data_IF_993941633345
#
_entry.id   IF_993941633345
#
_cell.length_a   1.000
_cell.length_b   1.000
_cell.length_c   1.000
_cell.angle_alpha   90.00
_cell.angle_beta   90.00
_cell.angle_gamma   90.00
#
_symmetry.space_group_name_H-M   'P 1'
#
loop_
_entity.id
_entity.type
_entity.pdbx_description
1 polymer ?
#
# COMPACT_ATOMS: atom_id res chain seq x y z
N UNK A 1 90.26 20.79 -2.99
CA UNK A 1 90.21 18.77 -2.57
C UNK A 1 88.65 18.50 -2.46
N UNK A 2 88.29 17.87 -3.10
CA UNK A 2 89.13 16.93 -4.69
C UNK A 2 87.83 16.19 -4.91
N UNK A 3 87.54 16.07 -5.80
CA UNK A 3 86.65 15.04 -7.25
C UNK A 3 86.69 13.74 -7.01
N UNK A 4 85.98 12.89 -7.06
CA UNK A 4 85.61 12.81 -8.48
C UNK A 4 84.14 11.92 -7.88
N UNK A 5 83.30 11.37 -8.93
CA UNK A 5 81.85 10.65 -8.77
C UNK A 5 82.65 9.40 -8.81
N UNK A 6 82.11 8.04 -8.56
CA UNK A 6 80.92 7.23 -9.52
C UNK A 6 80.14 6.46 -9.07
N UNK A 7 79.00 6.40 -9.91
CA UNK A 7 77.84 4.95 -9.94
C UNK A 7 78.39 3.56 -10.23
N UNK A 8 77.46 2.80 -10.43
CA UNK A 8 76.72 1.66 -9.29
C UNK A 8 77.23 0.59 -8.69
N UNK A 9 76.24 0.57 -7.92
CA UNK A 9 76.20 -1.43 -8.10
C UNK A 9 74.66 -1.83 -7.66
N UNK A 10 75.07 -3.11 -8.64
CA UNK A 10 73.69 -4.04 -8.12
C UNK A 10 73.86 -5.03 -7.57
N UNK A 11 72.42 -4.87 -6.44
CA UNK A 11 72.03 -6.24 -5.79
C UNK A 11 70.53 -6.50 -6.54
N UNK A 12 70.93 -8.27 -6.97
CA UNK A 12 70.01 -8.89 -7.18
C UNK A 12 69.27 -9.36 -6.04
N UNK A 13 67.77 -9.57 -5.79
CA UNK A 13 67.30 -9.99 -4.89
C UNK A 13 65.84 -10.71 -5.50
N UNK A 14 65.68 -11.85 -5.72
CA UNK A 14 64.26 -12.14 -6.41
C UNK A 14 63.22 -12.35 -5.62
N UNK A 15 62.38 -11.84 -5.81
CA UNK A 15 60.59 -12.23 -5.57
C UNK A 15 59.98 -12.02 -6.26
N UNK A 16 59.16 -12.93 -6.28
CA UNK A 16 58.32 -13.73 -7.34
C UNK A 16 56.84 -12.97 -7.38
N UNK A 17 56.54 -12.60 -8.54
CA UNK A 17 55.67 -12.44 -9.24
C UNK A 17 54.58 -13.34 -8.85
N UNK A 18 53.48 -12.75 -7.83
CA UNK A 18 52.62 -13.60 -7.66
C UNK A 18 51.03 -12.59 -7.99
N UNK A 19 50.65 -13.07 -9.34
CA UNK A 19 49.10 -12.57 -9.36
C UNK A 19 48.28 -13.27 -8.84
N UNK A 20 47.87 -13.34 -7.98
CA UNK A 20 46.91 -13.59 -7.29
C UNK A 20 45.50 -14.28 -8.33
N UNK A 21 45.14 -14.87 -8.35
CA UNK A 21 43.99 -14.83 -9.46
C UNK A 21 42.94 -14.48 -7.98
N UNK A 22 42.37 -13.40 -8.57
CA UNK A 22 40.79 -13.18 -8.18
C UNK A 22 39.87 -13.92 -8.43
N UNK A 23 40.04 -15.32 -7.70
CA UNK A 23 38.73 -16.05 -7.64
C UNK A 23 37.15 -15.50 -7.49
N UNK A 24 36.60 -15.41 -8.28
CA UNK A 24 35.45 -15.62 -8.25
C UNK A 24 34.86 -16.23 -7.29
N UNK A 25 34.61 -16.16 -6.47
CA UNK A 25 33.60 -16.95 -5.47
C UNK A 25 31.86 -16.34 -6.03
N UNK A 26 31.78 -17.26 -6.78
CA UNK A 26 30.52 -17.97 -6.87
C UNK A 26 29.48 -17.70 -5.54
N UNK A 27 29.14 -17.11 -5.06
CA UNK A 27 28.37 -17.22 -4.11
C UNK A 27 27.31 -17.95 -4.57
N UNK A 28 27.36 -19.25 -3.81
CA UNK A 28 26.21 -20.44 -3.85
C UNK A 28 25.40 -20.41 -3.13
N UNK A 29 24.22 -19.43 -3.12
CA UNK A 29 22.78 -19.10 -2.37
C UNK A 29 22.71 -18.39 -3.49
N UNK A 30 21.54 -18.35 -4.32
CA UNK A 30 20.95 -16.93 -4.62
C UNK A 30 19.86 -16.73 -3.69
N UNK A 31 20.07 -15.31 -2.94
CA UNK A 31 18.67 -14.49 -2.69
C UNK A 31 17.25 -15.70 -2.82
N UNK A 32 16.87 -15.59 -1.64
CA UNK A 32 15.96 -16.27 -1.99
C UNK A 32 14.82 -15.58 -2.33
N UNK A 33 14.38 -15.55 -3.57
CA UNK A 33 12.99 -14.87 -4.17
C UNK A 33 12.10 -14.44 -3.28
N UNK A 34 12.60 -12.75 -3.15
CA UNK A 34 12.36 -11.48 -2.33
C UNK A 34 10.75 -11.04 -3.33
N UNK A 35 9.58 -11.85 -2.83
CA UNK A 35 8.41 -10.96 -2.73
C UNK A 35 8.28 -9.68 -2.27
N UNK A 36 8.18 -8.34 -2.71
CA UNK A 36 7.79 -7.18 -2.27
C UNK A 36 6.49 -6.15 -3.29
N UNK A 37 6.33 -5.61 -2.62
CA UNK A 37 5.31 -4.52 -3.16
C UNK A 37 5.45 -2.80 -2.98
N UNK A 38 5.93 -2.43 -4.12
CA UNK A 38 6.15 -1.10 -4.50
C UNK A 38 5.16 -0.20 -5.07
N UNK A 39 5.46 0.74 -4.51
CA UNK A 39 4.01 2.06 -4.73
C UNK A 39 5.18 2.69 -6.04
N UNK A 40 3.53 3.14 -6.85
CA UNK A 40 4.17 3.88 -8.14
C UNK A 40 3.25 4.79 -8.16
N UNK A 41 3.76 6.36 -7.81
CA UNK A 41 2.69 7.33 -7.71
C UNK A 41 2.19 7.67 -8.83
N UNK A 42 0.84 8.42 -9.27
CA UNK A 42 0.13 8.31 -9.97
C UNK A 42 -0.53 9.66 -9.56
N UNK A 43 -1.08 10.53 -10.52
CA UNK A 43 -2.03 11.49 -10.50
C UNK A 43 -1.32 12.79 -9.47
N UNK A 44 -1.86 13.18 -8.33
CA UNK A 44 -1.39 13.67 -7.39
C UNK A 44 -0.96 13.24 -5.70
N UNK A 45 -1.86 11.96 -5.50
CA UNK A 45 -1.89 11.50 -4.12
C UNK A 45 -2.35 9.76 -4.49
N UNK A 46 -2.37 8.99 -5.65
CA UNK A 46 -2.85 8.05 -5.62
C UNK A 46 -1.65 6.73 -5.92
N UNK A 47 -1.18 5.90 -5.07
CA UNK A 47 -0.84 5.29 -5.28
C UNK A 47 -1.07 3.96 -6.33
N UNK A 48 -0.31 3.41 -7.02
CA UNK A 48 -0.46 2.20 -8.15
C UNK A 48 0.36 1.47 -7.36
N UNK A 49 -0.07 0.12 -6.17
CA UNK A 49 0.68 -0.91 -5.88
C UNK A 49 1.42 -2.03 -6.90
N UNK A 50 2.76 -2.27 -6.83
CA UNK A 50 3.20 -3.18 -8.15
C UNK A 50 3.70 -4.29 -7.28
N UNK A 51 3.01 -5.25 -6.64
CA UNK A 51 3.28 -6.27 -6.38
C UNK A 51 4.38 -7.17 -7.21
N UNK A 52 5.34 -7.72 -7.09
CA UNK A 52 6.45 -8.30 -7.46
C UNK A 52 7.28 -9.46 -7.16
N UNK A 53 7.51 -10.44 -7.82
CA UNK A 53 7.92 -11.67 -8.00
C UNK A 53 9.64 -11.62 -8.47
N UNK A 54 10.87 -11.55 -7.83
CA UNK A 54 11.99 -11.29 -8.36
C UNK A 54 12.01 -12.49 -9.10
N UNK A 55 12.27 -13.79 -8.40
CA UNK A 55 12.65 -14.91 -8.62
C UNK A 55 11.79 -15.80 -10.21
N UNK A 56 10.40 -15.15 -10.41
CA UNK A 56 9.37 -15.41 -11.63
C UNK A 56 9.65 -14.28 -12.54
N UNK A 57 10.18 -12.94 -12.14
CA UNK A 57 10.23 -12.14 -13.05
C UNK A 57 8.74 -11.42 -13.64
N UNK A 58 8.11 -11.64 -12.37
CA UNK A 58 6.69 -11.43 -12.74
C UNK A 58 5.79 -10.29 -11.76
N UNK A 59 5.05 -9.24 -12.25
CA UNK A 59 4.88 -8.40 -11.48
C UNK A 59 3.28 -8.22 -11.49
N UNK A 60 2.11 -7.67 -10.52
CA UNK A 60 0.94 -7.60 -10.65
C UNK A 60 0.33 -5.94 -10.45
N UNK A 61 0.01 -5.58 -10.88
CA UNK A 61 -0.74 -4.18 -10.89
C UNK A 61 -1.86 -3.61 -10.24
N UNK A 62 -2.02 -3.05 -8.77
CA UNK A 62 -3.55 -2.96 -8.07
C UNK A 62 -3.69 -1.38 -8.57
N UNK A 63 -5.25 -1.30 -8.74
CA UNK A 63 -5.99 -0.01 -9.27
C UNK A 63 -5.27 0.96 -10.37
N UNK A 64 -4.35 0.66 -11.52
CA UNK A 64 -3.70 1.17 -12.66
C UNK A 64 -4.42 2.46 -13.15
N UNK A 65 -4.87 3.10 -12.29
CA UNK A 65 -5.97 4.69 -12.63
C UNK A 65 -5.17 5.07 -14.17
N UNK A 66 -3.78 5.02 -13.97
CA UNK A 66 -2.84 5.82 -15.71
C UNK A 66 -1.70 4.02 -15.88
N UNK A 67 -1.71 4.20 -16.85
CA UNK A 67 -0.92 2.96 -17.31
C UNK A 67 0.44 3.05 -17.52
N UNK A 68 0.92 4.66 -17.94
CA UNK A 68 2.35 5.30 -17.60
C UNK A 68 3.08 5.10 -16.57
N UNK A 69 2.89 4.93 -15.24
CA UNK A 69 3.71 4.51 -14.29
C UNK A 69 3.92 3.09 -14.56
N UNK A 70 3.15 2.25 -14.75
CA UNK A 70 3.57 0.90 -15.15
C UNK A 70 4.71 0.20 -16.01
N UNK A 71 3.88 0.95 -17.43
CA UNK A 71 4.59 0.72 -18.33
C UNK A 71 6.00 1.58 -18.41
N UNK A 72 6.76 2.60 -18.25
CA UNK A 72 7.43 3.08 -17.88
C UNK A 72 8.33 2.25 -16.55
N UNK A 73 7.79 1.82 -15.47
CA UNK A 73 8.44 0.73 -14.47
C UNK A 73 8.78 -0.63 -15.46
N UNK A 74 8.06 -1.05 -16.41
CA UNK A 74 8.34 -2.22 -17.20
C UNK A 74 9.43 -1.84 -18.27
N UNK A 75 9.20 -0.62 -18.75
CA UNK A 75 10.56 -0.64 -20.05
C UNK A 75 12.02 -0.42 -18.97
N UNK A 76 11.92 0.06 -17.54
CA UNK A 76 13.09 -0.22 -17.46
C UNK A 76 14.00 -0.91 -16.37
N UNK A 77 13.01 -2.03 -16.60
CA UNK A 77 13.17 -3.43 -15.82
C UNK A 77 13.10 -4.01 -16.18
N UNK A 78 13.98 -4.23 -17.98
CA UNK A 78 13.67 -5.65 -19.29
C UNK A 78 13.53 -7.09 -18.31
N UNK A 79 12.87 -7.71 -19.27
CA UNK A 79 12.77 -9.34 -18.54
C UNK A 79 11.31 -9.43 -17.68
N UNK A 80 11.10 -8.42 -17.09
CA UNK A 80 9.54 -8.13 -16.26
C UNK A 80 8.69 -8.30 -17.36
N UNK A 81 7.31 -9.21 -16.47
CA UNK A 81 6.70 -9.22 -17.02
C UNK A 81 4.90 -8.84 -15.78
N UNK A 82 4.26 -8.00 -16.66
CA UNK A 82 2.78 -7.64 -16.37
C UNK A 82 1.95 -8.44 -16.25
N UNK A 83 1.66 -9.86 -15.29
CA UNK A 83 0.79 -10.99 -15.58
C UNK A 83 0.06 -10.77 -15.51
N UNK A 84 -0.76 -10.11 -14.08
CA UNK A 84 -2.10 -9.83 -13.56
C UNK A 84 -3.13 -7.92 -13.14
N UNK A 85 -3.76 -7.74 -13.26
CA UNK A 85 -4.03 -6.75 -12.71
C UNK A 85 -5.43 -6.94 -12.08
N UNK A 86 -4.80 -6.02 -10.72
CA UNK A 86 -5.87 -6.52 -9.45
C UNK A 86 -6.86 -4.72 -9.52
N UNK A 87 -8.38 -4.74 -9.39
CA UNK A 87 -9.11 -3.54 -9.48
C UNK A 87 -9.75 -3.64 -8.09
N UNK A 88 -9.98 -2.68 -7.01
CA UNK A 88 -10.89 -2.98 -6.14
C UNK A 88 -11.97 -2.56 -6.29
N UNK A 89 -12.27 -1.47 -7.46
CA UNK A 89 -13.65 -0.79 -7.49
C UNK A 89 -13.14 -0.11 -8.82
N UNK A 90 -14.42 0.79 -9.14
CA UNK A 90 -14.78 1.19 -10.82
C UNK A 90 -14.18 2.76 -10.94
N UNK A 91 -14.11 3.65 -9.89
CA UNK A 91 -13.31 4.74 -10.35
C UNK A 91 -12.28 4.89 -11.29
N UNK A 92 -12.83 6.56 -12.22
CA UNK A 92 -11.81 6.27 -13.16
C UNK A 92 -9.49 6.03 -12.83
N UNK A 93 -10.06 6.99 -11.45
CA UNK A 93 -8.63 6.85 -11.09
C UNK A 93 -8.01 5.38 -10.68
N UNK A 94 -8.47 4.34 -10.49
CA UNK A 94 -8.39 3.27 -10.12
C UNK A 94 -8.22 2.49 -11.45
N UNK A 95 -9.12 2.55 -12.56
CA UNK A 95 -9.02 1.59 -13.78
C UNK A 95 -8.80 2.26 -15.08
N UNK A 96 -8.80 3.21 -15.00
CA UNK A 96 -8.14 4.12 -16.14
C UNK A 96 -7.41 4.12 -17.30
N UNK A 97 -5.90 2.66 -16.93
CA UNK A 97 -5.27 2.24 -17.69
C UNK A 97 -5.04 1.09 -17.57
N UNK A 98 -6.47 0.50 -17.37
CA UNK A 98 -6.44 -1.09 -17.36
C UNK A 98 -6.38 -1.58 -18.89
N UNK A 99 -7.55 -0.94 -19.55
CA UNK A 99 -7.27 -1.42 -21.22
C UNK A 99 -5.95 -1.29 -22.04
N UNK A 100 -5.81 -0.35 -21.69
CA UNK A 100 -4.61 0.17 -22.45
C UNK A 100 -3.03 -1.01 -21.80
N UNK A 101 -2.81 -1.22 -20.74
CA UNK A 101 -1.91 -2.29 -19.81
C UNK A 101 -2.04 -3.61 -20.72
N UNK A 102 -3.42 -4.11 -20.79
CA UNK A 102 -4.04 -5.46 -20.66
C UNK A 102 -3.50 -5.63 -22.49
N UNK A 103 -3.88 -4.52 -22.86
CA UNK A 103 -3.61 -4.59 -24.48
C UNK A 103 -2.28 -4.43 -25.13
N UNK A 104 -1.00 -4.30 -24.49
CA UNK A 104 0.59 -4.04 -24.43
C UNK A 104 0.62 -4.86 -23.74
N UNK A 105 0.25 -6.08 -22.35
CA UNK A 105 0.91 -6.63 -21.92
C UNK A 105 0.54 -8.28 -22.07
N UNK A 106 -0.58 -8.51 -22.36
CA UNK A 106 -1.21 -9.42 -21.86
C UNK A 106 -2.38 -9.93 -21.22
N UNK A 107 -1.59 -9.28 -19.92
CA UNK A 107 -1.76 -9.03 -18.56
C UNK A 107 -3.95 -9.59 -18.47
N UNK A 108 -4.12 -10.98 -17.04
CA UNK A 108 -5.30 -10.97 -17.14
C UNK A 108 -5.87 -9.60 -15.86
N UNK A 109 -7.06 -9.50 -16.47
CA UNK A 109 -7.75 -8.24 -15.31
C UNK A 109 -8.75 -8.75 -14.62
N UNK A 110 -8.72 -8.94 -13.10
CA UNK A 110 -9.71 -9.14 -11.74
C UNK A 110 -9.97 -7.77 -11.24
N UNK A 111 -11.44 -8.14 -10.82
CA UNK A 111 -12.18 -7.24 -10.66
C UNK A 111 -13.80 -7.36 -9.60
N UNK A 112 -13.94 -6.72 -9.15
CA UNK A 112 -15.37 -6.83 -8.17
C UNK A 112 -16.87 -7.24 -9.49
N UNK A 113 -17.23 -8.14 -9.65
CA UNK A 113 -17.98 -8.75 -9.47
C UNK A 113 -19.54 -7.95 -10.07
N UNK A 114 -19.75 -7.36 -9.04
CA UNK A 114 -21.18 -6.25 -8.91
C UNK A 114 -20.66 -4.96 -9.13
N UNK A 115 -19.59 -4.63 -9.99
CA UNK A 115 -19.09 -3.38 -11.31
C UNK A 115 -19.02 -3.61 -12.05
N UNK A 116 -18.47 -2.20 -13.18
CA UNK A 116 -18.47 -2.40 -14.22
C UNK A 116 -16.95 -2.23 -14.46
N UNK A 117 -15.58 -3.11 -14.62
CA UNK A 117 -14.38 -2.97 -14.54
C UNK A 117 -14.10 -3.18 -16.47
N UNK A 118 -13.42 -2.62 -16.77
CA UNK A 118 -12.98 -2.66 -18.44
C UNK A 118 -11.83 -3.61 -18.19
N UNK A 119 -11.92 -4.24 -19.52
CA UNK A 119 -11.72 -5.31 -19.65
C UNK A 119 -11.70 -6.65 -18.84
N UNK A 120 -12.18 -6.57 -17.62
CA UNK A 120 -12.15 -7.56 -16.73
C UNK A 120 -11.89 -9.09 -17.62
N UNK A 121 -11.68 -9.83 -17.11
CA UNK A 121 -11.46 -11.53 -17.22
C UNK A 121 -12.18 -11.98 -16.01
N UNK A 122 -11.56 -11.66 -15.32
CA UNK A 122 -12.09 -12.65 -13.93
C UNK A 122 -13.38 -11.98 -13.05
N UNK A 123 -14.36 -11.99 -13.03
CA UNK A 123 -15.54 -11.18 -11.76
C UNK A 123 -15.21 -11.91 -10.64
N UNK A 124 -15.02 -11.14 -9.16
CA UNK A 124 -14.98 -11.74 -7.95
C UNK A 124 -15.82 -11.19 -6.90
N UNK A 125 -16.13 -12.15 -6.20
CA UNK A 125 -17.15 -12.25 -5.25
C UNK A 125 -16.52 -12.39 -3.77
N UNK A 126 -17.39 -11.79 -3.16
CA UNK A 126 -17.05 -11.70 -1.49
C UNK A 126 -16.73 -13.46 -1.22
N UNK A 127 -15.73 -13.77 -0.51
CA UNK A 127 -15.14 -14.89 0.05
C UNK A 127 -14.42 -15.84 -0.86
N UNK A 128 -14.60 -15.77 -2.31
CA UNK A 128 -13.68 -16.41 -2.86
C UNK A 128 -12.18 -16.20 -2.80
N UNK A 129 -11.23 -16.81 -3.37
CA UNK A 129 -10.16 -16.81 -3.16
C UNK A 129 -9.37 -16.88 -4.77
N UNK A 130 -8.47 -16.31 -5.39
CA UNK A 130 -7.37 -15.56 -6.18
C UNK A 130 -5.91 -16.45 -5.60
N UNK A 131 -4.85 -16.89 -6.94
CA UNK A 131 -4.05 -17.19 -6.48
C UNK A 131 -2.84 -16.32 -7.43
N UNK A 132 -2.37 -14.82 -7.32
CA UNK A 132 -1.37 -14.07 -7.54
C UNK A 132 0.22 -14.74 -6.92
N UNK A 133 1.27 -14.17 -7.98
CA UNK A 133 2.80 -14.77 -7.67
C UNK A 133 2.37 -15.55 -6.46
N UNK A 134 1.96 -16.87 -6.80
CA UNK A 134 2.26 -17.93 -5.59
C UNK A 134 1.64 -17.32 -4.59
N UNK A 135 0.86 -16.23 -4.06
CA UNK A 135 0.37 -15.37 -2.97
C UNK A 135 -1.15 -16.15 -3.08
N UNK A 136 -1.93 -16.30 -2.28
CA UNK A 136 -3.29 -16.62 -1.95
C UNK A 136 -3.92 -15.71 -1.38
N UNK A 137 -5.14 -15.21 -2.32
CA UNK A 137 -5.49 -13.49 -1.81
C UNK A 137 -6.87 -14.18 -1.55
N UNK A 138 -7.36 -13.77 -0.37
CA UNK A 138 -8.95 -13.66 0.01
C UNK A 138 -9.54 -12.52 -0.58
N UNK A 139 -10.81 -12.85 -0.92
CA UNK A 139 -11.71 -11.23 -1.61
C UNK A 139 -12.59 -11.40 -0.29
N UNK A 140 -13.02 -9.59 -0.22
CA UNK A 140 -13.81 -9.53 0.95
C UNK A 140 -14.49 -8.14 0.21
N UNK A 141 -15.76 -8.64 -0.14
CA UNK A 141 -16.97 -7.18 -0.57
C UNK A 141 -17.05 -6.23 0.87
N UNK A 142 -16.88 -5.06 0.58
CA UNK A 142 -16.94 -4.02 1.42
C UNK A 142 -17.50 -2.88 0.72
N UNK A 143 -18.40 -3.12 0.49
CA UNK A 143 -19.63 -1.66 0.11
C UNK A 143 -19.13 -0.28 0.80
N UNK A 144 -19.41 0.82 0.45
CA UNK A 144 -19.39 2.31 1.14
C UNK A 144 -18.83 2.91 0.18
N UNK A 145 -17.38 2.79 0.00
CA UNK A 145 -17.80 4.20 -1.10
C UNK A 145 -18.06 3.93 -2.38
N UNK A 146 -18.15 2.31 -2.48
CA UNK A 146 -18.71 1.94 -3.86
C UNK A 146 -19.65 0.95 -3.57
N UNK A 147 -20.63 0.39 -4.28
CA UNK A 147 -21.24 -0.69 -3.90
C UNK A 147 -20.88 -2.11 -3.70
N UNK A 148 -20.17 -1.82 -4.96
CA UNK A 148 -19.52 -3.29 -5.50
C UNK A 148 -17.65 -3.35 -5.14
N UNK A 149 -17.17 -2.54 -3.78
CA UNK A 149 -15.82 -2.66 -3.81
C UNK A 149 -15.44 -3.75 -3.48
N UNK A 150 -14.30 -4.31 -3.90
CA UNK A 150 -13.79 -5.22 -3.29
C UNK A 150 -12.43 -5.10 -2.49
N UNK A 151 -12.02 -5.54 -1.18
CA UNK A 151 -10.57 -5.60 -0.89
C UNK A 151 -10.26 -7.02 -1.09
N UNK A 152 -8.85 -7.07 -1.04
CA UNK A 152 -7.86 -8.22 -1.60
C UNK A 152 -6.70 -8.31 0.11
N UNK A 153 -6.75 -9.39 0.35
CA UNK A 153 -6.27 -10.00 1.81
C UNK A 153 -5.53 -10.91 1.83
N UNK A 154 -4.22 -10.95 2.17
CA UNK A 154 -3.52 -12.05 2.25
C UNK A 154 -3.01 -12.41 3.45
N UNK A 155 -3.78 -13.51 3.90
CA UNK A 155 -3.64 -14.03 5.15
C UNK A 155 -2.50 -15.12 5.51
N UNK A 156 -1.25 -14.42 5.07
CA UNK A 156 -0.32 -15.15 5.82
C UNK A 156 -0.02 -14.83 6.67
N UNK A 157 0.43 -15.97 7.83
CA UNK A 157 0.71 -16.00 9.41
C UNK A 157 1.79 -14.86 9.99
N UNK A 158 2.59 -14.74 9.15
CA UNK A 158 3.56 -14.54 9.36
C UNK A 158 3.89 -13.11 9.11
N UNK A 159 2.87 -12.52 7.58
CA UNK A 159 3.46 -11.24 7.00
C UNK A 159 1.86 -10.88 6.05
N UNK A 160 0.61 -10.91 7.10
CA UNK A 160 -0.59 -10.61 6.31
C UNK A 160 -0.40 -9.13 5.72
N UNK A 161 -0.87 -8.95 4.49
CA UNK A 161 -1.31 -7.66 4.03
C UNK A 161 -2.54 -7.45 3.72
N UNK A 162 -2.97 -5.97 3.56
CA UNK A 162 -4.08 -6.02 2.85
C UNK A 162 -4.46 -4.92 1.89
N UNK A 163 -4.59 -5.20 0.70
CA UNK A 163 -5.26 -4.04 -0.04
C UNK A 163 -6.56 -3.53 0.30
N UNK A 164 -6.61 -2.69 0.29
CA UNK A 164 -8.16 -2.10 1.16
C UNK A 164 -8.62 -1.39 0.07
N UNK A 165 -7.88 -0.54 -1.42
CA UNK A 165 -8.62 0.40 -1.93
C UNK A 165 -9.15 1.69 -1.53
N UNK A 166 -9.85 2.27 -1.55
CA UNK A 166 -10.86 3.39 -1.05
C UNK A 166 -11.79 2.86 0.42
N UNK A 167 -11.72 2.12 0.39
CA UNK A 167 -12.75 1.97 1.79
C UNK A 167 -11.61 2.03 3.03
N UNK A 168 -10.47 1.84 3.16
CA UNK A 168 -9.42 1.92 4.57
C UNK A 168 -8.75 2.52 4.17
N UNK A 169 -8.38 3.97 4.57
CA UNK A 169 -7.27 4.83 4.50
C UNK A 169 -6.39 4.65 5.75
N UNK A 170 -5.28 5.05 5.81
CA UNK A 170 -4.45 5.29 6.88
C UNK A 170 -5.22 6.21 7.43
N UNK A 171 -5.31 6.43 8.84
CA UNK A 171 -6.09 7.52 9.93
C UNK A 171 -7.54 7.38 9.16
N UNK A 172 -7.53 6.75 8.38
CA UNK A 172 -9.52 7.35 7.39
C UNK A 172 -10.07 6.72 7.19
N UNK A 173 -11.29 6.87 6.08
CA UNK A 173 -11.99 6.09 5.29
C UNK A 173 -12.23 7.00 4.00
N UNK A 174 -13.14 6.04 3.30
CA UNK A 174 -13.90 6.45 1.87
C UNK A 174 -14.87 7.56 2.35
N UNK A 175 -15.02 8.13 1.12
CA UNK A 175 -15.97 9.17 1.33
C UNK A 175 -17.49 8.40 1.10
N UNK A 176 -18.58 8.76 1.00
CA UNK A 176 -19.67 7.49 0.70
C UNK A 176 -20.51 7.97 -0.18
N UNK A 177 -19.96 7.73 -1.39
CA UNK A 177 -20.36 8.06 -3.07
C UNK A 177 -21.88 7.78 -3.09
N UNK A 178 -21.40 5.89 -2.95
CA UNK A 178 -22.78 5.07 -3.31
C UNK A 178 -23.49 4.36 -2.31
N UNK A 179 -22.66 4.14 -0.92
CA UNK A 179 -23.35 3.02 0.18
C UNK A 179 -23.49 4.14 1.07
N UNK A 180 -23.81 3.39 2.48
CA UNK A 180 -24.34 3.83 3.77
C UNK A 180 -23.65 4.06 4.42
N UNK A 181 -23.64 4.66 5.28
CA UNK A 181 -22.94 4.55 6.90
C UNK A 181 -22.85 2.97 7.17
N UNK A 182 -23.94 2.28 7.51
CA UNK A 182 -23.99 1.27 8.12
C UNK A 182 -23.18 0.18 7.21
N UNK A 183 -23.12 0.42 6.02
CA UNK A 183 -21.99 -0.74 5.14
C UNK A 183 -21.13 -0.53 5.04
N UNK A 184 -20.49 1.06 5.29
CA UNK A 184 -18.88 1.21 5.33
C UNK A 184 -18.50 0.85 6.64
N UNK A 185 -19.49 0.83 7.64
CA UNK A 185 -19.20 0.85 9.25
C UNK A 185 -18.86 -1.02 9.25
N UNK A 186 -19.53 -1.66 8.55
CA UNK A 186 -19.30 -2.72 8.71
C UNK A 186 -18.12 -3.26 7.90
N UNK A 187 -17.96 -2.78 6.77
CA UNK A 187 -16.70 -3.00 6.15
C UNK A 187 -15.70 -3.00 6.72
N UNK A 188 -15.62 -2.03 7.03
CA UNK A 188 -14.27 -1.34 8.53
C UNK A 188 -13.94 -2.45 9.23
N UNK A 189 -15.40 -2.76 10.36
CA UNK A 189 -15.55 -3.67 11.05
C UNK A 189 -14.65 -4.99 10.77
N UNK A 190 -15.08 -5.47 9.05
CA UNK A 190 -14.93 -6.96 8.50
C UNK A 190 -12.93 -6.64 8.61
N UNK A 191 -12.60 -5.74 8.11
CA UNK A 191 -11.20 -5.07 7.40
C UNK A 191 -10.30 -5.56 9.03
N UNK A 192 -11.09 -4.46 9.83
CA UNK A 192 -10.37 -4.29 11.34
C UNK A 192 -10.43 -5.74 11.81
N UNK A 193 -11.07 -6.65 11.48
CA UNK A 193 -10.91 -7.82 12.42
C UNK A 193 -9.60 -9.19 12.14
N UNK A 194 -8.89 -8.47 10.85
CA UNK A 194 -7.51 -8.71 10.72
C UNK A 194 -6.40 -9.25 11.98
N UNK A 195 -5.19 -9.81 11.76
CA UNK A 195 -4.03 -10.07 12.62
C UNK A 195 -3.41 -8.00 12.97
N UNK A 196 -3.15 -7.79 14.12
CA UNK A 196 -2.41 -7.03 14.23
C UNK A 196 -1.21 -6.20 13.80
N UNK A 197 -0.28 -6.95 13.03
CA UNK A 197 0.78 -6.80 12.68
C UNK A 197 0.15 -6.59 10.92
N UNK A 198 -1.11 -6.80 10.72
CA UNK A 198 -1.28 -6.60 8.58
C UNK A 198 -1.19 -4.92 8.59
N UNK A 199 -0.19 -5.35 7.26
CA UNK A 199 0.20 -4.64 6.49
C UNK A 199 -1.14 -3.84 5.88
N UNK A 200 -1.48 -2.27 5.81
CA UNK A 200 -2.56 -1.89 4.76
C UNK A 200 -2.16 -0.89 3.91
N UNK A 201 -2.36 -1.51 2.82
CA UNK A 201 -2.06 -1.16 0.98
C UNK A 201 -3.21 -0.14 0.69
N UNK A 202 -3.38 0.87 1.21
CA UNK A 202 -4.54 1.84 0.61
C UNK A 202 -4.15 2.84 -0.54
N UNK A 203 -4.92 3.26 -1.32
CA UNK A 203 -4.45 4.04 -3.11
C UNK A 203 -4.23 5.14 -2.82
N UNK A 204 -4.50 6.07 -1.59
CA UNK A 204 -4.25 7.59 -1.60
C UNK A 204 -3.27 8.06 -0.22
N UNK A 205 -2.32 9.08 -0.55
CA UNK A 205 -1.65 9.52 0.40
C UNK A 205 -2.45 10.44 1.53
N UNK A 206 -3.66 10.36 1.94
CA UNK A 206 -4.48 10.98 2.26
C UNK A 206 -4.11 11.12 3.90
N UNK A 207 -2.47 10.27 4.76
CA UNK A 207 -2.79 10.31 6.43
C UNK A 207 -2.77 11.39 6.75
N UNK A 208 -1.83 12.37 6.18
CA UNK A 208 -1.55 13.51 6.91
C UNK A 208 -3.16 14.53 7.03
N UNK A 209 -3.75 14.88 6.36
CA UNK A 209 -5.07 15.22 6.79
C UNK A 209 -6.16 14.25 7.30
N UNK A 210 -5.96 13.05 7.06
CA UNK A 210 -6.85 12.27 7.80
C UNK A 210 -6.36 12.50 9.40
N UNK A 211 -5.18 12.25 9.87
CA UNK A 211 -4.48 12.60 11.44
C UNK A 211 -4.82 13.83 11.58
N UNK A 212 -5.02 14.74 10.65
CA UNK A 212 -4.92 16.05 11.22
C UNK A 212 -7.03 16.18 12.03
N UNK A 213 -7.44 15.24 11.06
CA UNK A 213 -9.36 15.02 11.49
C UNK A 213 -9.21 14.42 12.66
N UNK A 214 -8.17 13.38 12.79
CA UNK A 214 -8.24 12.66 13.57
C UNK A 214 -8.23 12.68 15.47
N UNK A 215 -7.13 14.25 15.47
CA UNK A 215 -6.55 14.92 16.40
C UNK A 215 -7.25 16.12 16.42
N UNK A 216 -8.55 16.43 15.72
CA UNK A 216 -9.67 17.04 15.97
C UNK A 216 -10.93 16.65 17.00
N UNK A 217 -11.24 14.91 16.46
CA UNK A 217 -12.08 13.99 17.05
C UNK A 217 -11.58 13.55 18.66
N UNK A 218 -10.32 13.52 18.64
CA UNK A 218 -9.41 13.05 20.26
C UNK A 218 -8.42 14.05 19.92
N UNK A 219 -8.38 14.69 20.79
CA UNK A 219 -7.54 16.37 20.90
C UNK A 219 -6.22 15.64 21.78
N UNK A 220 -6.39 14.50 22.82
CA UNK A 220 -5.68 14.37 24.07
C UNK A 220 -5.21 12.88 23.30
N UNK A 221 -5.15 12.14 22.59
CA UNK A 221 -4.94 10.84 21.94
C UNK A 221 -3.25 10.95 21.45
N UNK A 222 -2.40 10.23 22.54
CA UNK A 222 -0.56 10.40 22.27
C UNK A 222 -0.56 9.67 20.91
N UNK A 223 -1.15 8.35 20.90
CA UNK A 223 -1.00 7.37 19.20
C UNK A 223 -0.87 8.72 18.20
N UNK A 224 -2.34 9.73 17.88
CA UNK A 224 -2.16 10.36 17.20
C UNK A 224 -0.93 11.68 16.83
N UNK A 225 -1.24 12.09 18.28
CA UNK A 225 -0.02 13.35 18.45
C UNK A 225 1.51 12.37 17.82
N UNK A 226 1.72 11.53 18.22
CA UNK A 226 3.32 10.77 18.13
C UNK A 226 3.21 10.86 16.46
N UNK A 227 1.95 10.09 15.89
CA UNK A 227 1.77 9.29 14.47
C UNK A 227 1.93 10.66 13.27
N UNK A 228 1.33 12.28 13.91
CA UNK A 228 1.56 13.09 13.09
C UNK A 228 2.90 13.89 13.18
N UNK A 229 3.44 13.51 14.25
CA UNK A 229 5.18 13.52 14.32
C UNK A 229 5.91 13.08 13.21
N UNK A 230 5.41 11.35 13.32
CA UNK A 230 6.22 10.39 12.31
C UNK A 230 5.79 11.06 10.77
N UNK A 231 4.28 11.19 10.65
CA UNK A 231 4.23 11.08 9.18
C UNK A 231 4.83 12.46 9.01
N UNK A 232 4.62 13.66 9.35
CA UNK A 232 4.64 15.17 9.13
C UNK A 232 6.76 14.67 8.55
N UNK A 233 7.34 13.79 9.62
CA UNK A 233 8.64 13.57 8.75
C UNK A 233 8.66 13.26 7.98
N UNK A 234 8.31 12.19 7.91
CA UNK A 234 8.20 11.25 6.50
C UNK A 234 7.74 12.03 5.41
N UNK A 235 6.83 12.81 5.52
CA UNK A 235 6.20 13.59 4.08
C UNK A 235 7.16 15.08 4.16
N UNK A 236 8.35 15.74 4.44
CA UNK A 236 8.77 16.50 4.31
C UNK A 236 10.27 16.15 4.10
N UNK A 237 9.83 14.93 3.87
CA UNK A 237 11.55 14.14 3.36
C UNK A 237 11.11 13.25 1.95
N UNK A 238 9.77 13.32 1.81
CA UNK A 238 9.41 12.95 0.09
C UNK A 238 9.12 11.92 0.42
N UNK A 239 8.86 11.50 1.64
CA UNK A 239 8.55 9.78 1.46
C UNK A 239 7.19 9.56 1.75
N UNK A 240 6.50 8.51 1.27
CA UNK A 240 5.05 7.78 1.80
C UNK A 240 5.37 7.14 3.39
N UNK A 241 3.82 7.59 3.58
CA UNK A 241 3.25 7.04 4.97
C UNK A 241 3.19 5.45 5.01
N UNK A 242 2.96 5.16 3.72
CA UNK A 242 1.99 4.17 3.27
C UNK A 242 3.60 2.77 3.16
N UNK A 243 2.65 1.65 3.83
CA UNK A 243 1.31 0.78 3.90
C UNK A 243 1.94 1.53 5.70
N UNK A 244 0.64 1.20 6.17
CA UNK A 244 0.38 1.56 7.73
C UNK A 244 0.04 -0.29 8.20
N UNK A 245 0.11 -0.33 9.70
CA UNK A 245 -0.28 -0.85 10.45
C UNK A 245 -1.89 -1.35 10.63
N UNK A 246 -2.64 -2.41 10.72
CA UNK A 246 -3.60 -2.21 11.49
C UNK A 246 -3.81 -2.17 12.76
N UNK A 247 -2.44 -2.32 14.09
CA UNK A 247 -2.25 -2.11 15.12
C UNK A 247 -2.74 -0.64 15.70
N UNK A 248 -1.81 0.00 14.70
CA UNK A 248 -1.74 1.56 14.69
C UNK A 248 -2.79 2.00 14.27
N UNK A 249 -3.58 2.15 13.20
CA UNK A 249 -4.73 2.28 12.70
C UNK A 249 -5.91 1.98 14.05
N UNK A 250 -6.16 0.94 14.70
CA UNK A 250 -6.78 0.81 15.82
C UNK A 250 -6.76 1.87 16.71
N UNK A 251 -5.61 2.37 16.93
CA UNK A 251 -5.35 4.00 18.15
C UNK A 251 -5.80 4.84 17.16
N UNK A 252 -5.48 4.98 16.41
CA UNK A 252 -5.20 6.53 15.75
C UNK A 252 -6.64 6.98 14.29
N UNK A 253 -7.11 5.78 13.65
CA UNK A 253 -8.12 6.00 13.02
C UNK A 253 -9.55 6.34 13.43
N UNK A 254 -10.13 7.50 13.39
CA UNK A 254 -11.69 7.75 14.49
C UNK A 254 -12.82 6.61 13.94
N UNK A 255 -12.45 6.26 12.66
CA UNK A 255 -13.56 5.49 11.94
C UNK A 255 -13.88 4.32 12.71
N UNK A 256 -12.45 4.17 13.13
CA UNK A 256 -12.57 2.48 13.27
C UNK A 256 -12.34 2.31 15.32
N UNK A 257 -13.05 3.49 15.66
CA UNK A 257 -12.91 4.07 17.14
C UNK A 257 -14.01 4.02 17.52
N UNK A 258 -15.54 4.07 16.65
CA UNK A 258 -16.75 4.39 17.06
C UNK A 258 -17.40 3.73 18.19
N UNK A 259 -16.45 2.90 18.77
CA UNK A 259 -16.90 2.73 19.93
C UNK A 259 -16.58 3.09 21.47
N UNK A 260 -15.37 4.00 21.32
CA UNK A 260 -14.44 4.40 22.37
C UNK A 260 -15.54 5.58 22.79
N UNK A 261 -15.81 5.89 23.66
CA UNK A 261 -16.64 6.76 24.20
C UNK A 261 -15.94 8.40 24.27
N UNK A 262 -14.71 8.46 24.27
CA UNK A 262 -14.05 10.02 23.82
C UNK A 262 -14.60 10.04 22.49
N UNK A 263 -14.62 9.35 21.55
CA UNK A 263 -14.89 9.40 20.11
C UNK A 263 -16.15 9.57 20.17
N UNK A 264 -17.26 9.12 20.66
CA UNK A 264 -18.58 9.17 20.67
C UNK A 264 -18.95 10.44 21.03
N UNK A 265 -18.10 10.97 22.26
CA UNK A 265 -18.60 12.55 22.98
C UNK A 265 -18.27 13.28 22.19
N UNK A 266 -16.92 13.20 21.36
CA UNK A 266 -17.06 14.13 20.85
C UNK A 266 -17.41 14.80 19.28
N UNK A 267 -17.93 13.27 18.49
CA UNK A 267 -19.11 13.25 17.75
C UNK A 267 -20.38 13.82 17.83
N UNK A 268 -21.12 13.30 19.52
CA UNK A 268 -22.43 13.87 20.22
C UNK A 268 -22.16 15.32 20.46
N UNK A 269 -21.06 15.72 20.40
CA UNK A 269 -21.28 17.36 21.08
C UNK A 269 -20.81 17.89 19.26
N UNK A 270 -20.22 17.35 18.33
CA UNK A 270 -19.82 18.09 17.02
C UNK A 270 -21.97 18.37 16.62
N UNK A 271 -22.62 17.04 16.70
CA UNK A 271 -23.98 17.00 15.93
C UNK A 271 -24.57 18.27 17.06
N UNK A 272 -24.67 18.40 18.40
CA UNK A 272 -25.38 18.91 19.14
C UNK A 272 -26.62 18.16 19.89
N UNK A 273 -26.52 16.42 19.60
CA UNK A 273 -27.16 15.64 20.30
C UNK A 273 -26.33 14.28 20.86
N UNK A 274 -26.88 13.42 21.70
CA UNK A 274 -26.42 11.79 22.13
C UNK A 274 -26.75 10.93 20.86
N UNK A 275 -25.57 10.15 20.64
CA UNK A 275 -25.47 9.60 19.60
C UNK A 275 -25.03 7.93 20.08
N UNK A 276 -26.68 7.20 19.72
CA UNK A 276 -26.81 6.17 20.50
C UNK A 276 -25.81 4.76 20.32
N UNK A 277 -25.60 4.84 19.43
CA UNK A 277 -25.23 3.66 18.45
C UNK A 277 -24.10 3.77 17.69
N UNK A 278 -23.35 3.06 17.76
CA UNK A 278 -21.33 2.87 16.87
C UNK A 278 -22.02 3.28 15.27
N UNK A 279 -22.94 2.75 14.87
CA UNK A 279 -23.08 3.03 13.28
C UNK A 279 -24.05 4.82 13.54
N UNK A 280 -24.26 5.11 14.54
CA UNK A 280 -24.55 6.74 14.18
C UNK A 280 -23.13 7.62 14.76
N UNK A 281 -22.41 7.09 15.41
CA UNK A 281 -21.06 7.95 15.77
C UNK A 281 -20.21 7.52 14.39
N UNK A 282 -20.25 6.56 13.72
CA UNK A 282 -19.65 6.73 12.36
C UNK A 282 -20.50 7.52 11.68
N UNK A 283 -21.34 7.88 10.94
CA UNK A 283 -22.13 8.46 10.03
C UNK A 283 -21.65 10.07 11.10
N UNK A 284 -21.83 10.13 11.95
CA UNK A 284 -21.26 11.53 12.37
C UNK A 284 -19.83 12.00 12.11
N UNK A 285 -19.13 11.40 12.76
CA UNK A 285 -17.53 11.43 12.12
C UNK A 285 -17.70 11.66 10.52
N UNK A 286 -18.10 10.67 9.63
CA UNK A 286 -18.12 11.14 8.38
C UNK A 286 -18.80 12.13 7.98
N UNK A 287 -19.66 12.10 7.68
CA UNK A 287 -20.30 13.83 7.52
C UNK A 287 -19.33 15.17 8.44
N UNK A 288 -18.70 15.09 9.01
CA UNK A 288 -18.13 15.91 10.23
C UNK A 288 -16.93 16.06 9.04
N UNK A 289 -16.27 15.05 8.57
CA UNK A 289 -14.65 15.00 7.95
C UNK A 289 -15.44 15.28 6.37
N UNK A 290 -16.40 15.24 6.03
CA UNK A 290 -16.26 15.35 4.67
C UNK A 290 -16.36 17.03 4.78
N UNK A 291 -16.92 17.93 5.73
CA UNK A 291 -16.57 19.77 5.67
C UNK A 291 -15.43 19.80 6.66
N UNK A 292 -14.86 19.31 6.94
CA UNK A 292 -13.58 19.73 7.84
C UNK A 292 -12.12 19.76 6.95
#
# INVERSE_FOLDING_TARGET
MGLPEPAPVSGAGCSLAGTAPRMRLCDPLGDPSMFKIEALPAFTDNYIWLLQDDAARRCVAVDPGDAAPVLNWLSAHPGWQLSDILVTHHHHDHVGGVERLKAQTGARVYGPAAEKIPARDEALSDGQRIEVLGKRLQIIAVPGHTLGHIAYFHADPDQPWLLSGDTLFAAGCGRLFEGTPEQMFESLTRLASAPDHTLVYCTHEYTLSNLRFAQAVEPHNADIAARIGEVTQLREAGRFSLPSRLDIERKTNPFLRSEVEAVRQAASQHCGSPLATNVAVFAALRAWKDRF
#
